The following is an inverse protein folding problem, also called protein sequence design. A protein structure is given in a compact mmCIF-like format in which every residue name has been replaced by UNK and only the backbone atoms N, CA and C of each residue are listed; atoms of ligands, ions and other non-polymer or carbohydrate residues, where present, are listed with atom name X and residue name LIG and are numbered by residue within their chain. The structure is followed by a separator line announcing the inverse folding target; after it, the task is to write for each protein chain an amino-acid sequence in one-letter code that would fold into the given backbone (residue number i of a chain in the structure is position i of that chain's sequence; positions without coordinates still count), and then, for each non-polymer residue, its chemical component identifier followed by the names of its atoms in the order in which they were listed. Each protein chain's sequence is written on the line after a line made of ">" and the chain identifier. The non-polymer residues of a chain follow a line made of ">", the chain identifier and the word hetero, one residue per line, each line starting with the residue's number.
data_IF_851720848982
#
_entry.id   IF_851720848982
#
_cell.length_a   1.000
_cell.length_b   1.000
_cell.length_c   1.000
_cell.angle_alpha   90.00
_cell.angle_beta   90.00
_cell.angle_gamma   90.00
#
_symmetry.space_group_name_H-M   'P 1'
#
loop_
_entity.id
_entity.type
_entity.pdbx_description
1 polymer ?
#
# COMPACT_ATOMS: atom_id res chain seq x y z
N UNK A 1 -0.87 0.14 16.90
CA UNK A 1 -1.81 0.81 16.38
C UNK A 1 -2.11 2.46 15.48
N UNK A 2 -1.24 2.80 16.18
CA UNK A 2 -1.27 4.58 15.56
C UNK A 2 -0.68 4.69 14.40
N UNK A 3 0.30 4.13 14.09
CA UNK A 3 1.25 4.35 12.59
C UNK A 3 0.28 3.38 11.61
N UNK A 4 -0.27 2.22 11.98
CA UNK A 4 -1.02 1.75 10.88
C UNK A 4 -2.15 2.53 10.77
N UNK A 5 -3.18 3.08 11.16
CA UNK A 5 -4.05 4.04 11.06
C UNK A 5 -3.63 4.89 10.01
N UNK A 6 -2.53 6.04 10.75
CA UNK A 6 -2.11 6.91 9.32
C UNK A 6 -1.69 6.17 8.14
N UNK A 7 -0.72 5.53 8.72
CA UNK A 7 -0.60 4.86 6.83
C UNK A 7 -1.83 4.53 5.97
N UNK A 8 -2.36 3.53 6.51
CA UNK A 8 -3.58 3.35 5.83
C UNK A 8 -4.64 4.23 5.22
N UNK A 9 -4.86 5.62 6.35
CA UNK A 9 -5.21 7.32 6.00
C UNK A 9 -4.52 7.70 4.93
N UNK A 10 -3.05 7.42 4.73
CA UNK A 10 -2.30 8.15 3.80
C UNK A 10 -2.35 7.45 2.85
N UNK A 11 -2.49 6.42 2.48
CA UNK A 11 -3.34 5.27 0.87
C UNK A 11 -4.66 5.95 0.83
N UNK A 12 -5.31 5.82 1.59
CA UNK A 12 -6.59 6.03 0.96
C UNK A 12 -6.59 7.19 0.51
N UNK A 13 -6.61 8.30 0.85
CA UNK A 13 -6.46 9.64 0.74
C UNK A 13 -5.48 10.11 -0.82
N UNK A 14 -4.50 8.94 -0.50
CA UNK A 14 -3.83 9.43 -1.90
C UNK A 14 -4.23 8.96 -3.23
N UNK A 15 -5.40 7.57 -3.43
CA UNK A 15 -6.05 7.14 -4.16
C UNK A 15 -7.37 7.75 -5.02
N UNK A 16 -8.07 8.42 -3.52
CA UNK A 16 -8.85 8.89 -3.82
C UNK A 16 -8.55 10.49 -4.37
N UNK A 17 -7.62 11.30 -4.49
CA UNK A 17 -6.83 12.47 -5.25
C UNK A 17 -6.60 11.64 -6.16
N UNK A 18 -6.23 10.83 -6.70
CA UNK A 18 -5.37 10.33 -8.09
C UNK A 18 -6.78 9.88 -8.64
N UNK A 19 -7.71 9.06 -8.15
CA UNK A 19 -9.36 8.90 -8.62
C UNK A 19 -10.03 10.17 -9.45
N UNK A 20 -9.89 10.97 -8.61
CA UNK A 20 -10.45 12.49 -8.71
C UNK A 20 -10.17 12.98 -9.95
N UNK A 21 -8.96 12.93 -10.32
CA UNK A 21 -8.33 13.79 -11.36
C UNK A 21 -8.40 12.94 -12.60
N UNK A 22 -8.57 11.68 -12.30
CA UNK A 22 -8.94 10.72 -13.33
C UNK A 22 -10.14 10.67 -13.80
N UNK A 23 -11.25 10.75 -12.74
CA UNK A 23 -12.19 11.44 -13.13
C UNK A 23 -13.23 12.80 -13.82
N UNK A 24 -12.11 13.35 -13.17
CA UNK A 24 -12.32 15.02 -13.68
C UNK A 24 -11.88 14.93 -15.16
N UNK A 25 -11.01 14.78 -15.53
CA UNK A 25 -10.46 14.56 -16.76
C UNK A 25 -10.38 13.41 -17.92
N UNK A 26 -11.33 12.49 -17.19
CA UNK A 26 -11.17 11.26 -17.89
C UNK A 26 -11.51 11.92 -19.68
N UNK A 27 -12.41 12.60 -20.22
CA UNK A 27 -12.32 13.22 -21.48
C UNK A 27 -11.44 13.67 -22.37
N UNK A 28 -10.34 14.09 -21.46
CA UNK A 28 -9.08 15.17 -21.78
C UNK A 28 -8.18 14.09 -22.05
N UNK A 29 -8.02 13.36 -21.20
CA UNK A 29 -7.25 12.28 -21.10
C UNK A 29 -7.33 11.01 -22.02
N UNK A 30 -8.59 10.83 -22.46
CA UNK A 30 -8.70 10.11 -23.15
C UNK A 30 -8.80 10.21 -24.89
N UNK A 31 -8.33 11.98 -24.86
CA UNK A 31 -8.28 12.85 -26.08
C UNK A 31 -6.39 12.85 -26.28
N UNK A 32 -5.24 12.31 -25.36
CA UNK A 32 -4.76 12.15 -24.44
C UNK A 32 -3.80 13.84 -24.86
N UNK A 33 -5.02 14.50 -24.23
CA UNK A 33 -4.50 16.00 -23.71
C UNK A 33 -3.63 16.66 -22.89
N UNK A 34 -2.71 17.26 -23.03
CA UNK A 34 -1.45 17.23 -22.51
C UNK A 34 -1.40 18.02 -21.34
N UNK A 35 -2.56 19.15 -21.14
CA UNK A 35 -2.62 19.56 -20.04
C UNK A 35 -2.60 18.72 -19.04
N UNK A 36 -3.88 17.86 -19.16
CA UNK A 36 -4.71 16.62 -18.38
C UNK A 36 -3.66 15.62 -17.59
N UNK A 37 -3.12 15.45 -18.82
CA UNK A 37 -2.22 14.41 -18.44
C UNK A 37 -0.74 14.64 -17.37
N UNK A 38 -0.75 16.11 -17.87
CA UNK A 38 0.67 16.81 -16.76
C UNK A 38 -0.13 17.12 -15.49
N UNK A 39 -1.55 17.51 -15.54
CA UNK A 39 -1.84 17.62 -14.26
C UNK A 39 -2.35 16.11 -13.18
N UNK A 40 -2.43 14.76 -14.47
CA UNK A 40 -2.36 13.86 -13.80
C UNK A 40 -0.87 13.50 -12.97
N UNK A 41 0.29 13.56 -14.09
CA UNK A 41 1.92 13.28 -13.47
C UNK A 41 1.65 14.38 -11.77
N UNK A 42 1.87 15.27 -11.96
CA UNK A 42 1.81 16.28 -11.18
C UNK A 42 0.92 15.36 -9.43
N UNK A 43 -0.08 15.37 -9.80
CA UNK A 43 -0.80 14.49 -8.62
C UNK A 43 -0.49 13.10 -8.07
N UNK A 44 0.55 12.53 -8.74
CA UNK A 44 0.99 11.43 -9.00
C UNK A 44 2.26 11.70 -8.16
N UNK A 45 3.59 12.17 -8.84
CA UNK A 45 4.28 13.05 -8.00
C UNK A 45 4.15 13.58 -6.47
N UNK A 46 3.08 14.40 -6.34
CA UNK A 46 2.84 14.82 -4.80
C UNK A 46 2.29 13.94 -4.37
N UNK A 47 1.86 12.61 -5.05
CA UNK A 47 1.03 11.62 -3.91
C UNK A 47 2.09 10.52 -3.47
N UNK A 48 2.82 10.23 -4.06
CA UNK A 48 4.03 8.75 -4.24
C UNK A 48 5.11 9.52 -2.64
N UNK A 49 5.47 10.60 -2.14
CA UNK A 49 6.19 10.55 -1.13
C UNK A 49 5.15 10.17 0.07
N UNK A 50 4.01 10.18 0.20
CA UNK A 50 2.88 10.08 0.99
C UNK A 50 3.00 8.26 1.08
N UNK A 51 2.97 7.72 0.02
CA UNK A 51 2.74 6.15 -0.21
C UNK A 51 4.49 5.54 0.49
N UNK A 52 5.50 6.22 -0.42
CA UNK A 52 6.66 5.74 0.43
C UNK A 52 6.92 6.10 1.80
N UNK A 53 5.99 7.13 2.77
CA UNK A 53 6.11 7.38 3.81
C UNK A 53 5.45 6.07 4.80
N UNK A 54 4.07 5.79 4.06
CA UNK A 54 3.33 4.58 4.27
C UNK A 54 4.23 3.22 4.68
N UNK A 55 4.64 3.07 3.52
CA UNK A 55 5.88 2.18 3.37
C UNK A 55 7.01 1.48 4.57
N UNK A 56 7.29 2.98 5.08
CA UNK A 56 8.52 3.26 5.62
C UNK A 56 7.36 2.95 7.28
N UNK A 57 6.93 3.49 7.34
CA UNK A 57 5.76 3.11 8.95
C UNK A 57 5.40 1.52 8.77
N UNK A 58 4.97 1.08 7.79
CA UNK A 58 4.68 -0.41 8.04
C UNK A 58 5.75 -1.16 7.92
N UNK A 59 7.04 -0.92 7.82
CA UNK A 59 8.27 -1.98 7.30
C UNK A 59 8.93 -1.72 9.07
N UNK A 60 8.68 -0.77 9.33
CA UNK A 60 9.08 -0.17 10.53
C UNK A 60 7.77 -0.90 12.04
N UNK A 61 6.83 -0.62 11.45
CA UNK A 61 5.86 -2.07 12.62
C UNK A 61 6.46 -3.56 12.21
N UNK A 62 6.66 -3.64 10.56
CA UNK A 62 7.27 -4.90 10.78
C UNK A 62 8.10 -5.29 11.99
N UNK A 63 9.64 -4.67 11.36
CA UNK A 63 10.79 -5.12 12.04
C UNK A 63 10.17 -4.59 14.07
N UNK A 64 9.85 -3.85 14.56
CA UNK A 64 9.61 -3.76 15.64
C UNK A 64 8.70 -4.88 15.84
N UNK A 65 7.74 -5.59 15.26
CA UNK A 65 7.00 -7.16 15.70
C UNK A 65 8.45 -8.33 16.05
N UNK A 66 8.71 -8.58 14.69
CA UNK A 66 9.82 -9.38 14.60
C UNK A 66 10.68 -9.25 15.64
N UNK A 67 11.70 -8.13 15.90
CA UNK A 67 11.93 -7.94 16.65
C UNK A 67 11.67 -8.69 18.22
N UNK A 68 10.65 -7.88 19.18
CA UNK A 68 9.30 -8.56 20.13
C UNK A 68 9.46 -10.09 20.49
N UNK A 69 9.19 -10.58 19.19
CA UNK A 69 9.23 -12.16 18.76
C UNK A 69 10.10 -12.81 18.85
N UNK A 70 11.09 -12.04 18.49
CA UNK A 70 12.79 -12.79 19.20
C UNK A 70 13.31 -12.37 20.54
N UNK A 71 12.47 -12.04 21.41
CA UNK A 71 13.09 -11.66 22.53
C UNK A 71 12.95 -13.08 23.62
N UNK A 72 13.68 -13.02 24.42
CA UNK A 72 14.05 -14.42 25.18
C UNK A 72 12.33 -14.45 26.08
N UNK A 73 11.40 -13.89 26.27
CA UNK A 73 10.50 -13.86 26.88
C UNK A 73 9.25 -13.29 26.26
N UNK A 74 8.61 -14.19 25.57
CA UNK A 74 7.67 -13.83 23.83
C UNK A 74 6.40 -13.56 24.62
N UNK A 75 5.90 -12.47 24.38
CA UNK A 75 4.43 -12.52 25.27
C UNK A 75 3.77 -12.20 23.91
N UNK A 76 3.43 -13.20 23.54
CA UNK A 76 2.78 -14.15 22.26
C UNK A 76 0.93 -13.49 22.11
N UNK A 77 1.03 -13.85 23.31
CA UNK A 77 -1.04 -13.22 23.31
C UNK A 77 -1.15 -11.96 23.24
N UNK A 78 -0.34 -10.81 22.68
CA UNK A 78 -0.61 -9.36 22.81
C UNK A 78 -0.75 -9.73 21.53
N UNK A 79 0.01 -10.04 20.86
CA UNK A 79 0.38 -9.89 18.99
C UNK A 79 -1.35 -10.39 18.06
N UNK A 80 -1.81 -11.52 19.17
CA UNK A 80 -2.90 -12.47 18.66
C UNK A 80 -3.97 -11.74 18.43
N UNK A 81 -4.82 -10.76 18.81
CA UNK A 81 -5.89 -9.89 17.81
C UNK A 81 -5.53 -9.22 16.99
N UNK A 82 -4.21 -8.92 16.41
CA UNK A 82 -3.16 -8.05 15.27
C UNK A 82 -3.39 -8.74 14.47
N UNK A 83 -2.72 -10.34 14.63
CA UNK A 83 -2.25 -11.37 13.77
C UNK A 83 -3.71 -11.73 13.64
N UNK A 84 -4.78 -11.80 14.23
CA UNK A 84 -6.20 -12.21 13.72
C UNK A 84 -6.56 -11.08 12.94
N UNK A 85 -6.78 -10.02 13.06
CA UNK A 85 -6.99 -8.96 12.25
C UNK A 85 -6.46 -8.71 10.84
N UNK A 86 -5.35 -8.85 11.11
CA UNK A 86 -4.56 -8.67 9.84
C UNK A 86 -4.51 -9.78 8.61
N UNK A 87 -4.73 -11.04 8.97
CA UNK A 87 -5.48 -12.16 8.11
C UNK A 87 -6.30 -11.66 7.68
N UNK A 88 -7.31 -11.69 8.43
CA UNK A 88 -8.69 -11.05 7.63
C UNK A 88 -8.62 -10.03 6.50
N UNK A 89 -7.90 -9.20 7.08
CA UNK A 89 -8.21 -7.95 6.18
C UNK A 89 -6.51 -7.59 5.22
N UNK A 90 -5.75 -7.81 5.64
CA UNK A 90 -4.80 -7.56 4.54
C UNK A 90 -4.38 -8.38 3.02
N UNK A 91 -5.10 -9.66 2.89
CA UNK A 91 -5.19 -10.00 1.64
C UNK A 91 -6.60 -8.91 0.78
N UNK A 92 -7.11 -8.64 1.33
CA UNK A 92 -8.31 -7.57 0.07
C UNK A 92 -7.97 -6.07 0.17
N UNK A 93 -7.02 -5.53 0.85
CA UNK A 93 -5.77 -4.55 0.66
C UNK A 93 -5.04 -4.60 -0.30
N UNK A 94 -4.17 -6.01 -0.32
CA UNK A 94 -3.41 -5.82 -1.04
C UNK A 94 -3.94 -6.34 -2.55
N UNK A 95 -5.05 -6.92 -2.64
CA UNK A 95 -5.73 -6.66 -3.84
C UNK A 95 -6.38 -5.37 -4.47
N UNK A 96 -6.72 -4.71 -3.72
CA UNK A 96 -7.03 -3.65 -4.23
C UNK A 96 -5.95 -2.42 -4.55
N UNK A 97 -4.76 -2.60 -3.88
CA UNK A 97 -3.58 -1.89 -4.15
C UNK A 97 -3.07 -1.88 -5.24
N UNK A 98 -2.49 -3.51 -5.29
CA UNK A 98 -2.01 -3.95 -6.75
C UNK A 98 -3.02 -3.45 -8.19
N UNK A 99 -4.87 -3.96 -8.04
CA UNK A 99 -5.47 -3.98 -8.95
C UNK A 99 -5.57 -2.14 -9.26
N UNK A 100 -5.47 -1.24 -8.09
CA UNK A 100 -5.63 0.27 -8.35
C UNK A 100 -4.13 0.67 -9.19
N UNK A 101 -3.08 0.37 -8.88
CA UNK A 101 -2.12 0.67 -9.78
C UNK A 101 -1.91 -0.28 -11.06
N UNK A 102 -2.57 -1.47 -11.24
CA UNK A 102 -2.92 -2.02 -12.31
C UNK A 102 -4.07 -1.01 -13.27
N UNK A 103 -4.92 -0.32 -12.78
CA UNK A 103 -5.42 0.28 -13.61
C UNK A 103 -4.98 1.58 -13.95
N UNK A 104 -4.21 1.99 -13.54
CA UNK A 104 -3.05 3.01 -13.53
C UNK A 104 -2.39 3.06 -14.91
N UNK A 105 -1.48 2.13 -14.47
CA UNK A 105 -0.90 1.33 -15.61
C UNK A 105 -1.26 1.10 -17.00
N UNK A 106 -2.99 0.69 -16.57
CA UNK A 106 -3.67 0.70 -18.06
C UNK A 106 -4.74 1.49 -19.01
N UNK A 107 -4.43 2.61 -18.42
CA UNK A 107 -5.05 4.03 -18.47
C UNK A 107 -5.10 4.04 -20.31
N UNK A 108 -4.04 3.47 -21.15
CA UNK A 108 -3.96 3.79 -22.38
C UNK A 108 -3.67 4.76 -23.13
N UNK A 109 -2.61 5.79 -22.14
CA UNK A 109 -2.10 7.26 -22.49
C UNK A 109 -0.47 6.89 -22.96
N UNK A 110 -0.33 7.07 -24.41
CA UNK A 110 1.53 6.82 -24.59
C UNK A 110 2.48 7.90 -24.37
N UNK A 111 2.68 7.87 -22.47
CA UNK A 111 3.62 8.86 -22.11
C UNK A 111 4.77 8.52 -21.14
N UNK A 112 5.49 8.84 -21.49
CA UNK A 112 7.01 8.55 -20.91
C UNK A 112 6.89 8.46 -19.47
N UNK A 113 6.86 10.07 -19.64
CA UNK A 113 6.60 11.07 -17.97
C UNK A 113 5.52 10.47 -17.37
N UNK A 114 4.55 10.19 -17.47
CA UNK A 114 3.85 9.46 -16.73
C UNK A 114 3.81 8.09 -16.43
N UNK A 115 4.34 7.42 -17.24
CA UNK A 115 4.88 5.88 -17.20
C UNK A 115 6.03 5.74 -16.33
N UNK A 116 6.97 6.62 -16.17
CA UNK A 116 7.84 6.92 -14.92
C UNK A 116 7.13 7.65 -13.70
N UNK A 117 6.26 8.11 -13.23
CA UNK A 117 5.38 8.65 -12.09
C UNK A 117 4.95 7.71 -11.96
N UNK A 118 4.27 6.49 -12.98
CA UNK A 118 3.62 5.07 -12.53
C UNK A 118 4.55 4.71 -11.71
N UNK A 119 5.62 4.06 -12.16
CA UNK A 119 6.88 3.52 -12.28
C UNK A 119 6.74 3.92 -10.22
N UNK A 120 7.11 4.90 -10.43
CA UNK A 120 7.99 5.41 -8.59
C UNK A 120 6.66 5.42 -7.72
N UNK A 121 5.08 5.42 -8.25
CA UNK A 121 4.08 5.06 -7.14
C UNK A 121 4.11 3.66 -7.02
N UNK A 122 4.22 2.70 -8.09
CA UNK A 122 4.43 1.30 -8.17
C UNK A 122 5.14 0.76 -7.08
N UNK A 123 6.22 1.25 -7.60
CA UNK A 123 7.38 0.88 -6.54
C UNK A 123 7.25 0.69 -4.84
N UNK A 124 6.72 2.13 -4.63
CA UNK A 124 6.27 2.11 -3.43
C UNK A 124 4.96 1.60 -2.73
N UNK A 125 4.15 0.97 -3.66
CA UNK A 125 3.13 -0.08 -3.66
C UNK A 125 3.13 -0.98 -3.34
N UNK A 126 4.68 -1.56 -3.64
CA UNK A 126 4.86 -2.94 -4.09
C UNK A 126 6.28 -3.16 -2.76
N UNK A 127 6.58 -2.16 -2.13
CA UNK A 127 6.85 -2.22 -0.80
C UNK A 127 6.10 -2.46 0.00
N UNK A 128 4.85 -1.70 0.57
CA UNK A 128 3.91 -1.92 1.08
C UNK A 128 3.12 -3.45 1.10
N UNK A 129 3.17 -3.94 -0.09
CA UNK A 129 2.31 -5.23 -0.36
C UNK A 129 3.23 -6.62 -0.05
N UNK A 130 4.20 -6.14 -0.27
CA UNK A 130 5.72 -7.05 0.41
C UNK A 130 5.90 -7.04 1.96
N UNK A 131 5.67 -6.00 2.61
CA UNK A 131 5.41 -6.04 4.07
C UNK A 131 4.37 -6.43 4.14
N UNK A 132 3.17 -6.39 4.04
CA UNK A 132 2.10 -6.95 4.27
C UNK A 132 1.81 -7.88 4.17
N UNK A 133 2.38 -8.72 2.87
CA UNK A 133 2.86 -10.33 3.13
C UNK A 133 3.75 -10.98 4.04
N UNK A 134 4.84 -10.41 4.35
CA UNK A 134 6.03 -10.37 5.89
C UNK A 134 5.12 -10.95 6.75
N UNK A 135 3.97 -9.72 7.20
CA UNK A 135 3.28 -9.44 8.75
C UNK A 135 1.85 -10.92 8.46
N UNK A 136 1.83 -11.31 7.11
CA UNK A 136 0.82 -12.56 7.14
C UNK A 136 1.65 -13.59 7.33
N UNK A 137 2.50 -13.44 6.61
CA UNK A 137 3.19 -15.11 7.08
C UNK A 137 3.74 -14.94 8.78
N UNK A 138 4.16 -14.08 9.22
CA UNK A 138 4.25 -14.37 10.99
C UNK A 138 2.61 -14.49 11.49
N UNK A 139 1.99 -14.02 10.99
CA UNK A 139 0.60 -14.55 11.53
C UNK A 139 -0.11 -15.68 11.09
N UNK A 140 0.24 -15.89 10.06
CA UNK A 140 0.37 -17.84 9.75
C UNK A 140 0.94 -18.63 10.37
N UNK A 141 2.01 -18.33 10.65
CA UNK A 141 3.06 -19.24 11.54
C UNK A 141 2.58 -18.88 12.96
N UNK A 142 2.13 -18.23 13.52
CA UNK A 142 1.95 -17.82 14.90
C UNK A 142 0.33 -18.91 15.20
N UNK A 143 -0.63 -18.33 13.78
CA UNK A 143 -1.91 -19.23 14.40
C UNK A 143 -1.67 -21.07 14.23
N UNK A 144 -0.32 -21.42 13.86
CA UNK A 144 -0.26 -22.79 13.41
C UNK A 144 0.87 -23.13 14.54
N UNK A 145 1.30 -22.53 14.83
CA UNK A 145 2.17 -23.16 16.00
C UNK A 145 1.33 -23.27 17.88
N UNK A 146 -0.06 -22.30 17.59
CA UNK A 146 -0.89 -22.45 18.79
C UNK A 146 -1.82 -23.45 18.82
N UNK A 147 -2.49 -23.67 17.76
CA UNK A 147 -3.10 -25.20 17.17
C UNK A 147 -2.65 -26.30 17.98
N UNK A 148 -1.81 -27.03 18.33
CA UNK A 148 -0.65 -27.57 19.15
C UNK A 148 -0.60 -27.28 20.73
N UNK A 149 -1.69 -26.28 21.31
CA UNK A 149 -1.16 -26.18 22.80
C UNK A 149 -2.75 -26.32 23.39
#
# INVERSE_FOLDING_TARGET
>A
MELYTIAITRLNTGFQNIGKIIQKNADELQNNNPEAIKILIEEIENTTPSFKNSAKDFNRMYLDIVDSLNQKEVNYNEYEPFFKYINQIFPQYQESLVKSIGNLKNIGIDNSELDQAIAGLDNAIMEIVNTFTNLLKIAIDYVDSTKDI
#
